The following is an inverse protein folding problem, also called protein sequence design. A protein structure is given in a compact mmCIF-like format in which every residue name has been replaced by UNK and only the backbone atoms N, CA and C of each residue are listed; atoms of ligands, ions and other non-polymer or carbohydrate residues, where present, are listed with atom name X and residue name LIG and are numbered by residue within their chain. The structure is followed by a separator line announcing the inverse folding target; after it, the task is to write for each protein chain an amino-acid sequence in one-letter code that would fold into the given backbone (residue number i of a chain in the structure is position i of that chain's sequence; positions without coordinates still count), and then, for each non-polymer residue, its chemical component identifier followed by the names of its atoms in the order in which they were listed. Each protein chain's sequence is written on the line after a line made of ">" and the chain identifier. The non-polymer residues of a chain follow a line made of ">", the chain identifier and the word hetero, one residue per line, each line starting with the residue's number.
data_IF_113468867436
#
_entry.id   IF_113468867436
#
_cell.length_a   1.000
_cell.length_b   1.000
_cell.length_c   1.000
_cell.angle_alpha   90.00
_cell.angle_beta   90.00
_cell.angle_gamma   90.00
#
_symmetry.space_group_name_H-M   'P 1'
#
loop_
_entity.id
_entity.type
_entity.pdbx_description
1 polymer ?
#
# COMPACT_ATOMS: atom_id res chain seq x y z
N UNK A 1 -89.62 -32.34 -3.29
CA UNK A 1 -88.98 -31.90 -1.79
C UNK A 1 -87.81 -30.49 -2.97
N UNK A 2 -88.37 -29.35 -2.68
CA UNK A 2 -88.52 -27.96 -1.98
C UNK A 2 -87.21 -27.61 -1.70
N UNK A 3 -86.36 -26.91 -1.25
CA UNK A 3 -86.54 -25.58 -1.65
C UNK A 3 -85.29 -24.82 -2.01
N UNK A 4 -84.76 -24.04 -2.44
CA UNK A 4 -84.20 -22.46 -1.85
C UNK A 4 -82.87 -22.45 -1.97
N UNK A 5 -81.79 -21.74 -2.38
CA UNK A 5 -81.84 -20.00 -2.21
C UNK A 5 -81.30 -19.48 -3.89
N UNK A 6 -81.57 -18.49 -4.08
CA UNK A 6 -81.02 -17.58 -4.74
C UNK A 6 -80.04 -16.96 -3.89
N UNK A 7 -78.64 -16.16 -3.42
CA UNK A 7 -78.10 -15.13 -3.11
C UNK A 7 -76.78 -15.00 -4.08
N UNK A 8 -76.97 -13.89 -4.75
CA UNK A 8 -75.97 -13.24 -5.64
C UNK A 8 -74.62 -12.72 -4.97
N UNK A 9 -73.16 -12.90 -4.76
CA UNK A 9 -72.09 -12.17 -4.18
C UNK A 9 -70.85 -11.82 -5.10
N UNK A 10 -70.53 -10.23 -4.72
CA UNK A 10 -69.72 -9.71 -5.62
C UNK A 10 -68.48 -9.85 -6.06
N UNK A 11 -68.09 -9.79 -6.99
CA UNK A 11 -66.54 -10.40 -7.51
C UNK A 11 -65.84 -8.92 -6.87
N UNK A 12 -65.05 -9.17 -5.95
CA UNK A 12 -64.13 -8.31 -5.84
C UNK A 12 -62.88 -9.04 -5.86
N UNK A 13 -62.53 -8.29 -6.76
CA UNK A 13 -60.77 -8.02 -7.54
C UNK A 13 -60.36 -7.85 -5.95
N UNK A 14 -59.41 -8.58 -5.57
CA UNK A 14 -58.13 -8.95 -4.93
C UNK A 14 -57.62 -9.09 -6.01
N UNK A 15 -56.87 -7.95 -6.20
CA UNK A 15 -55.71 -7.54 -6.26
C UNK A 15 -54.37 -8.44 -5.53
N UNK A 16 -53.71 -8.84 -5.69
CA UNK A 16 -52.20 -9.72 -5.14
C UNK A 16 -51.39 -9.12 -5.46
N UNK A 17 -50.90 -8.00 -4.54
CA UNK A 17 -49.59 -7.31 -4.96
C UNK A 17 -48.86 -8.67 -4.24
N UNK A 18 -48.12 -8.99 -5.47
CA UNK A 18 -46.82 -9.94 -5.16
C UNK A 18 -45.91 -9.21 -4.50
N UNK A 19 -45.65 -8.34 -3.46
CA UNK A 19 -44.13 -8.48 -2.69
C UNK A 19 -43.63 -9.37 -3.21
N UNK A 20 -42.81 -9.00 -4.27
CA UNK A 20 -41.30 -9.48 -4.70
C UNK A 20 -40.64 -8.95 -3.34
N UNK A 21 -40.24 -9.96 -1.83
CA UNK A 21 -39.65 -9.83 -1.63
C UNK A 21 -38.35 -10.36 -1.61
N UNK A 22 -37.49 -8.52 -2.42
CA UNK A 22 -36.37 -8.83 -3.15
C UNK A 22 -35.51 -9.64 -2.07
N UNK A 23 -35.12 -10.51 -1.93
CA UNK A 23 -34.24 -11.67 -1.41
C UNK A 23 -32.84 -10.88 -1.11
N UNK A 24 -32.47 -10.40 -0.08
CA UNK A 24 -31.34 -9.48 0.00
C UNK A 24 -29.90 -10.61 -0.62
N UNK A 25 -29.32 -9.60 -1.16
CA UNK A 25 -28.51 -10.99 -2.29
C UNK A 25 -27.51 -11.49 -1.48
N UNK A 26 -27.02 -12.82 -1.59
CA UNK A 26 -26.32 -14.12 -0.56
C UNK A 26 -25.53 -13.35 0.18
N UNK A 27 -25.11 -13.02 1.39
CA UNK A 27 -23.62 -12.71 1.72
C UNK A 27 -22.53 -13.75 1.72
N UNK A 28 -21.99 -12.93 0.69
CA UNK A 28 -20.75 -13.93 0.31
C UNK A 28 -19.92 -14.43 1.28
N UNK A 29 -19.38 -15.39 2.09
CA UNK A 29 -18.89 -15.35 3.23
C UNK A 29 -17.13 -14.98 2.86
N UNK A 30 -16.43 -14.70 3.63
CA UNK A 30 -15.18 -13.70 3.51
C UNK A 30 -14.58 -14.50 3.00
N UNK A 31 -14.09 -16.06 3.38
CA UNK A 31 -13.71 -17.34 2.94
C UNK A 31 -13.34 -17.39 1.48
N UNK A 32 -14.42 -17.35 1.52
CA UNK A 32 -14.55 -17.68 -0.60
C UNK A 32 -14.75 -15.96 -1.28
N UNK A 33 -14.44 -15.24 -0.86
CA UNK A 33 -14.09 -13.83 -1.32
C UNK A 33 -12.31 -13.86 -1.38
N UNK A 34 -11.36 -14.66 -0.50
CA UNK A 34 -10.35 -15.07 -0.09
C UNK A 34 -9.89 -15.76 -0.99
N UNK A 35 -10.50 -16.87 -1.06
CA UNK A 35 -10.17 -17.70 -2.26
C UNK A 35 -10.53 -17.42 -3.88
N UNK A 36 -11.38 -16.65 -3.89
CA UNK A 36 -11.66 -15.83 -5.13
C UNK A 36 -10.52 -15.36 -5.52
N UNK A 37 -10.06 -14.56 -4.89
CA UNK A 37 -8.82 -13.11 -4.93
C UNK A 37 -7.66 -13.76 -4.63
N UNK A 38 -7.25 -15.16 -4.32
CA UNK A 38 -6.47 -15.47 -3.78
C UNK A 38 -4.84 -14.58 -4.17
N UNK A 39 -5.02 -15.59 -5.83
CA UNK A 39 -4.30 -15.66 -6.80
C UNK A 39 -3.72 -13.65 -7.30
N UNK A 40 -5.02 -13.28 -7.36
CA UNK A 40 -4.44 -11.82 -7.61
C UNK A 40 -4.27 -10.86 -6.60
N UNK A 41 -4.21 -11.10 -5.29
CA UNK A 41 -3.46 -10.82 -4.59
C UNK A 41 -2.09 -11.00 -4.23
N UNK A 42 -1.91 -12.24 -4.12
CA UNK A 42 -0.81 -13.22 -3.84
C UNK A 42 0.61 -12.21 -5.21
N UNK A 43 -0.04 -11.87 -6.44
CA UNK A 43 0.44 -11.09 -7.36
C UNK A 43 0.58 -9.66 -6.93
N UNK A 44 -0.46 -9.10 -6.54
CA UNK A 44 0.00 -7.82 -5.60
C UNK A 44 1.09 -7.26 -5.33
N UNK A 45 1.26 -8.53 -4.16
CA UNK A 45 2.19 -8.30 -2.69
C UNK A 45 3.46 -8.79 -4.10
N UNK A 46 3.49 -9.43 -4.30
CA UNK A 46 4.96 -9.98 -5.18
C UNK A 46 5.38 -8.30 -5.84
N UNK A 47 4.33 -7.61 -6.78
CA UNK A 47 4.58 -6.40 -6.95
C UNK A 47 5.51 -5.40 -6.83
N UNK A 48 4.43 -5.16 -5.57
CA UNK A 48 4.70 -4.07 -4.64
C UNK A 48 6.05 -4.31 -3.64
N UNK A 49 6.34 -5.30 -3.09
CA UNK A 49 7.50 -6.15 -2.75
C UNK A 49 8.75 -6.20 -3.93
N UNK A 50 8.86 -6.63 -5.02
CA UNK A 50 9.92 -6.31 -5.74
C UNK A 50 9.92 -5.12 -6.25
N UNK A 51 9.01 -4.12 -6.19
CA UNK A 51 9.00 -3.21 -6.46
C UNK A 51 10.39 -2.21 -5.48
N UNK A 52 9.34 -2.24 -4.46
CA UNK A 52 10.58 -1.53 -3.10
C UNK A 52 11.68 -2.06 -2.91
N UNK A 53 11.84 -3.29 -3.35
CA UNK A 53 13.11 -4.26 -3.21
C UNK A 53 13.92 -3.28 -4.69
N UNK A 54 13.68 -3.39 -5.50
CA UNK A 54 14.80 -2.78 -6.77
C UNK A 54 14.88 -0.91 -6.36
N UNK A 55 13.53 -0.34 -5.68
CA UNK A 55 14.18 1.28 -5.15
C UNK A 55 14.94 0.94 -4.33
N UNK A 56 15.04 0.68 -3.17
CA UNK A 56 15.95 0.59 -2.12
C UNK A 56 16.89 0.00 -2.02
N UNK A 57 17.47 -0.39 -3.05
CA UNK A 57 19.01 -1.32 -3.34
C UNK A 57 19.25 0.07 -4.63
N UNK A 58 18.67 -0.03 -5.67
CA UNK A 58 19.45 0.93 -7.06
C UNK A 58 18.69 2.12 -6.92
N UNK A 59 17.30 2.24 -6.55
CA UNK A 59 17.42 3.69 -7.19
C UNK A 59 17.50 4.90 -5.93
N UNK A 60 17.33 4.84 -4.89
CA UNK A 60 17.64 5.77 -3.50
C UNK A 60 19.15 6.51 -3.68
N UNK A 61 19.23 7.65 -4.36
CA UNK A 61 20.32 8.26 -4.10
C UNK A 61 21.31 7.97 -3.07
N UNK A 62 22.64 8.30 -2.86
CA UNK A 62 23.17 7.94 -2.02
C UNK A 62 24.21 9.20 -1.84
N UNK A 63 23.30 9.75 -2.21
CA UNK A 63 24.08 11.33 -1.95
C UNK A 63 23.24 12.52 -1.57
N UNK A 64 23.84 13.67 -0.80
CA UNK A 64 23.71 14.17 0.31
C UNK A 64 22.91 15.53 -0.53
N UNK A 65 22.67 15.64 -1.52
CA UNK A 65 21.88 16.94 -2.98
C UNK A 65 20.53 16.15 -2.95
N UNK A 66 20.39 15.47 -2.90
CA UNK A 66 19.23 14.94 -3.97
C UNK A 66 18.36 13.86 -2.43
N UNK A 67 18.36 15.24 -1.25
CA UNK A 67 17.07 15.07 -0.61
C UNK A 67 15.81 15.25 -0.67
N UNK A 68 15.24 15.76 -1.48
CA UNK A 68 14.07 15.70 -1.41
C UNK A 68 13.33 14.39 -2.11
N UNK A 69 14.23 14.15 -3.05
CA UNK A 69 14.13 13.16 -3.84
C UNK A 69 14.18 11.41 -3.19
N UNK A 70 15.10 11.52 -2.60
CA UNK A 70 14.89 10.15 -1.20
C UNK A 70 14.27 10.05 -0.53
N UNK A 71 13.07 11.61 0.27
CA UNK A 71 12.32 11.47 0.73
C UNK A 71 11.14 10.84 0.18
N UNK A 72 10.77 11.40 -1.22
CA UNK A 72 9.63 10.80 -2.09
C UNK A 72 9.87 9.86 -2.31
N UNK A 73 11.21 8.98 -2.68
CA UNK A 73 11.39 7.40 -2.74
C UNK A 73 10.89 6.56 -1.78
N UNK A 74 11.19 7.00 -0.75
CA UNK A 74 10.88 6.51 0.78
C UNK A 74 9.51 6.35 0.87
N UNK A 75 8.68 7.65 0.92
CA UNK A 75 7.94 7.27 0.64
C UNK A 75 6.67 6.80 -0.19
N UNK A 76 7.58 6.15 -1.41
CA UNK A 76 6.56 5.60 -1.90
C UNK A 76 7.02 3.74 -1.81
N UNK A 77 8.10 3.60 -1.42
CA UNK A 77 8.76 2.37 -0.55
C UNK A 77 7.31 2.35 0.19
N UNK A 78 7.25 3.24 1.35
CA UNK A 78 6.23 2.44 2.03
C UNK A 78 4.75 2.45 1.48
N UNK A 79 4.35 3.18 0.65
CA UNK A 79 2.87 2.93 -0.14
C UNK A 79 3.08 1.75 -0.66
N UNK A 80 4.52 1.55 -1.15
CA UNK A 80 4.25 -0.74 -2.00
C UNK A 80 4.23 -1.29 -0.54
N UNK A 81 4.97 -0.92 0.86
CA UNK A 81 4.80 -1.76 1.93
C UNK A 81 3.43 -1.85 2.21
N UNK A 82 2.48 -0.88 2.26
CA UNK A 82 1.15 -1.01 2.54
C UNK A 82 0.45 -1.75 1.86
N UNK A 83 0.70 -1.39 0.56
CA UNK A 83 0.19 -2.27 -0.47
C UNK A 83 0.11 -3.71 -0.29
N UNK A 84 1.49 -4.25 0.07
CA UNK A 84 2.08 -5.39 -0.04
C UNK A 84 1.12 -6.44 1.38
N UNK A 85 0.95 -5.57 2.40
CA UNK A 85 0.73 -6.19 3.78
C UNK A 85 -0.79 -5.83 3.33
N UNK A 86 -1.84 -5.23 2.57
CA UNK A 86 -3.10 -5.14 2.24
C UNK A 86 -3.25 -6.24 1.55
N UNK A 87 -2.47 -6.17 0.49
CA UNK A 87 -2.62 -7.38 -0.46
C UNK A 87 -2.47 -9.47 0.67
N UNK A 88 -1.69 -8.80 1.45
CA UNK A 88 -1.31 -10.02 2.17
C UNK A 88 -2.44 -10.38 3.13
N UNK A 89 -2.96 -9.49 3.92
CA UNK A 89 -4.10 -9.54 4.42
C UNK A 89 -5.50 -9.83 3.95
N UNK A 90 -5.64 -9.34 2.96
CA UNK A 90 -7.02 -9.45 1.73
C UNK A 90 -7.12 -10.96 1.48
N UNK A 91 -5.81 -11.87 1.32
CA UNK A 91 -5.89 -13.08 0.43
C UNK A 91 -5.21 -14.21 1.55
N UNK A 92 -5.30 -14.03 3.25
CA UNK A 92 -5.22 -14.79 3.91
C UNK A 92 -6.35 -14.69 5.35
N UNK A 93 -6.65 -15.78 5.71
CA UNK A 93 -7.70 -15.51 7.20
C UNK A 93 -7.01 -15.08 8.05
N UNK A 94 -5.67 -15.59 8.76
CA UNK A 94 -4.97 -15.55 9.72
C UNK A 94 -4.32 -13.90 9.88
N UNK A 95 -4.99 -13.45 10.56
CA UNK A 95 -4.13 -11.68 10.71
C UNK A 95 -3.11 -11.50 11.15
N UNK A 96 -2.03 -12.18 12.01
CA UNK A 96 -0.52 -12.40 12.38
C UNK A 96 -0.10 -13.54 11.56
N UNK A 97 1.03 -13.33 10.31
CA UNK A 97 1.35 -14.18 9.95
C UNK A 97 3.08 -13.59 9.40
N UNK A 98 4.40 -14.85 9.94
CA UNK A 98 5.61 -14.39 9.46
C UNK A 98 5.85 -13.12 8.62
N UNK A 99 5.40 -13.36 7.34
CA UNK A 99 4.89 -12.58 6.27
C UNK A 99 4.57 -10.83 6.56
N UNK A 100 3.12 -10.88 7.23
CA UNK A 100 2.58 -9.69 7.82
C UNK A 100 3.89 -9.16 9.04
N UNK A 101 4.68 -10.19 9.75
CA UNK A 101 5.48 -9.51 10.88
C UNK A 101 6.79 -8.39 10.05
N UNK A 102 7.37 -9.53 8.83
CA UNK A 102 8.42 -9.12 8.26
C UNK A 102 7.83 -7.71 7.47
N UNK A 103 6.72 -7.52 6.65
CA UNK A 103 6.33 -6.54 5.89
C UNK A 103 6.01 -5.70 6.81
N UNK A 104 5.49 -5.83 8.22
CA UNK A 104 5.83 -4.87 9.44
C UNK A 104 6.99 -3.94 9.88
N UNK A 105 7.80 -4.96 9.47
CA UNK A 105 9.36 -4.17 10.55
C UNK A 105 10.02 -3.57 9.43
N UNK A 106 10.19 -4.24 8.03
CA UNK A 106 10.71 -3.26 6.81
C UNK A 106 10.29 -2.25 6.84
N UNK A 107 8.86 -2.14 6.08
CA UNK A 107 7.81 -0.44 6.50
C UNK A 107 8.41 0.58 8.05
N UNK A 108 8.52 -0.12 9.03
CA UNK A 108 8.99 0.60 10.07
C UNK A 108 10.14 1.83 10.13
N UNK A 109 11.20 0.05 9.59
CA UNK A 109 12.40 0.52 9.38
C UNK A 109 12.55 1.64 8.22
N UNK A 110 12.08 1.43 7.44
CA UNK A 110 12.29 3.09 5.98
C UNK A 110 11.32 3.75 6.63
N UNK A 111 10.11 3.71 7.19
CA UNK A 111 9.59 5.13 8.11
C UNK A 111 10.78 5.77 8.97
N UNK A 112 11.42 5.16 9.50
CA UNK A 112 12.64 5.41 10.30
C UNK A 112 14.00 6.25 8.67
N UNK A 113 13.30 5.97 7.69
CA UNK A 113 14.61 6.72 6.79
C UNK A 113 14.00 7.85 6.40
N UNK A 114 12.82 7.47 6.10
CA UNK A 114 11.88 9.10 6.21
C UNK A 114 12.21 9.87 6.98
N UNK A 115 11.88 9.63 8.15
CA UNK A 115 12.40 10.46 9.04
C UNK A 115 13.19 11.25 9.90
N UNK A 116 14.50 10.52 9.12
CA UNK A 116 15.74 10.94 8.96
C UNK A 116 15.69 11.99 8.37
N UNK A 117 15.45 11.98 6.75
CA UNK A 117 15.52 12.93 5.66
C UNK A 117 14.56 13.91 6.03
N UNK A 118 13.42 13.76 6.46
CA UNK A 118 12.83 14.83 7.01
C UNK A 118 13.14 15.82 7.99
N UNK A 119 14.29 15.50 8.40
CA UNK A 119 14.64 15.58 10.10
C UNK A 119 15.88 16.68 9.27
N UNK A 120 16.40 16.36 8.64
CA UNK A 120 17.66 17.04 7.66
C UNK A 120 17.03 17.92 6.53
N UNK A 121 15.80 17.82 5.74
CA UNK A 121 15.28 18.67 5.41
C UNK A 121 14.70 20.17 6.45
N UNK A 122 14.39 19.97 7.45
CA UNK A 122 13.85 20.57 8.62
C UNK A 122 15.40 21.46 8.93
N UNK A 123 15.93 20.63 9.40
CA UNK A 123 17.69 21.43 9.75
C UNK A 123 17.70 22.59 8.98
N UNK A 124 17.84 22.34 7.48
CA UNK A 124 18.88 23.20 6.23
C UNK A 124 17.61 24.81 6.14
N UNK A 125 15.81 23.71 6.29
CA UNK A 125 15.51 25.24 6.27
C UNK A 125 15.21 26.46 7.20
N UNK A 126 15.32 25.63 9.00
CA UNK A 126 16.01 26.63 9.85
C UNK A 126 16.88 26.89 10.04
N UNK A 127 18.08 26.17 9.30
CA UNK A 127 19.54 26.54 9.31
C UNK A 127 19.76 27.95 8.67
N UNK A 128 18.98 28.63 7.52
CA UNK A 128 18.49 29.46 6.87
C UNK A 128 18.10 30.66 7.30
N UNK A 129 16.84 30.43 8.15
CA UNK A 129 16.07 31.22 9.31
C UNK A 129 17.34 31.72 10.47
N UNK A 130 18.22 30.91 11.39
CA UNK A 130 19.03 30.98 12.38
C UNK A 130 20.18 31.81 11.72
N UNK A 131 20.61 31.83 10.55
CA UNK A 131 21.47 32.24 9.97
C UNK A 131 21.10 33.57 10.01
N UNK A 132 20.10 34.11 9.31
CA UNK A 132 19.71 35.35 9.39
C UNK A 132 19.66 36.09 11.02
N UNK A 133 19.69 35.44 11.71
CA UNK A 133 19.31 35.89 13.55
C UNK A 133 20.30 35.83 13.68
N UNK A 134 21.39 35.05 14.00
CA UNK A 134 23.02 34.28 14.39
C UNK A 134 24.08 34.75 13.95
N UNK A 135 24.28 34.90 12.17
CA UNK A 135 25.07 34.67 11.83
C UNK A 135 25.86 33.54 11.53
N UNK A 136 27.03 33.46 10.13
CA UNK A 136 26.66 32.13 9.84
C UNK A 136 27.71 31.12 10.52
N UNK A 137 28.61 31.52 11.75
CA UNK A 137 28.80 30.37 12.54
C UNK A 137 27.84 29.37 12.95
N UNK A 138 26.50 29.74 12.60
CA UNK A 138 25.48 28.94 13.33
C UNK A 138 25.16 27.52 11.91
N UNK A 139 25.22 28.02 10.75
CA UNK A 139 25.11 27.57 9.66
C UNK A 139 26.25 26.15 9.77
N UNK A 140 27.64 26.35 9.85
CA UNK A 140 28.24 25.46 9.86
C UNK A 140 28.22 24.48 10.80
N UNK A 141 27.71 24.72 12.18
CA UNK A 141 26.85 23.50 13.02
C UNK A 141 25.78 22.62 12.58
N UNK A 142 24.96 23.01 11.97
CA UNK A 142 23.88 22.58 11.02
C UNK A 142 24.45 21.72 10.12
N UNK A 143 25.39 22.54 9.32
CA UNK A 143 26.41 21.43 8.18
C UNK A 143 26.61 20.31 8.83
N UNK A 144 27.73 20.84 10.00
CA UNK A 144 28.03 19.53 10.59
C UNK A 144 26.80 18.21 10.83
N UNK A 145 26.26 18.77 11.60
CA UNK A 145 24.32 17.74 12.03
C UNK A 145 23.87 17.02 10.77
N UNK A 146 23.78 17.67 9.88
CA UNK A 146 23.10 16.89 8.65
C UNK A 146 24.13 16.02 8.07
N UNK A 147 25.29 16.38 8.12
CA UNK A 147 26.03 15.12 7.43
C UNK A 147 26.21 13.89 8.55
N UNK A 148 25.76 14.27 9.76
CA UNK A 148 25.78 12.96 10.71
C UNK A 148 24.72 12.24 10.61
N UNK A 149 23.51 13.44 10.27
CA UNK A 149 21.86 12.55 9.75
C UNK A 149 22.34 11.53 8.49
N UNK A 150 23.17 12.40 7.84
CA UNK A 150 22.92 11.30 6.15
C UNK A 150 23.84 10.17 6.44
N UNK A 151 24.73 10.39 7.33
CA UNK A 151 25.24 9.33 7.75
C UNK A 151 24.40 8.18 8.59
N UNK A 152 23.35 8.97 9.59
CA UNK A 152 22.72 7.65 10.06
C UNK A 152 21.65 7.45 9.17
N UNK A 153 21.26 7.81 8.27
CA UNK A 153 19.94 7.21 7.36
C UNK A 153 20.76 6.66 6.30
N UNK A 154 22.30 6.37 6.12
CA UNK A 154 23.08 5.17 5.68
C UNK A 154 22.99 4.32 6.27
N UNK A 155 23.36 4.67 7.41
CA UNK A 155 23.25 2.95 8.15
C UNK A 155 22.64 2.39 8.34
N UNK A 156 21.24 2.96 8.31
CA UNK A 156 19.58 2.33 8.45
C UNK A 156 19.30 1.49 7.19
N UNK A 157 20.06 2.11 6.09
CA UNK A 157 19.47 2.18 5.06
C UNK A 157 20.51 0.78 4.25
N UNK A 158 21.47 0.51 4.82
CA UNK A 158 22.29 -0.63 5.02
C UNK A 158 21.23 -1.74 5.78
N UNK A 159 20.94 -1.09 7.06
CA UNK A 159 20.16 -2.85 7.79
C UNK A 159 19.29 -2.96 6.88
N UNK A 160 18.11 -2.34 6.08
CA UNK A 160 16.98 -2.68 5.32
C UNK A 160 17.12 -3.16 4.11
N UNK A 161 18.70 -3.09 3.57
CA UNK A 161 19.11 -4.17 2.64
C UNK A 161 19.48 -5.54 2.96
N UNK A 162 20.23 -5.34 4.45
CA UNK A 162 19.80 -6.74 5.74
C UNK A 162 18.75 -7.66 5.76
N UNK A 163 17.87 -6.86 6.36
CA UNK A 163 16.35 -7.00 6.66
C UNK A 163 15.82 -7.86 5.08
N UNK A 164 16.07 -6.79 4.27
CA UNK A 164 15.49 -7.44 2.65
C UNK A 164 15.74 -8.78 1.94
N UNK A 165 17.41 -9.07 2.84
CA UNK A 165 18.15 -10.77 2.42
C UNK A 165 17.15 -11.27 3.10
N UNK A 166 16.86 -10.81 4.40
CA UNK A 166 16.78 -11.96 5.54
C UNK A 166 15.01 -12.76 5.54
N UNK A 167 14.21 -11.46 4.93
CA UNK A 167 12.77 -11.67 4.56
C UNK A 167 12.22 -12.35 3.01
N UNK A 168 13.18 -12.10 2.24
CA UNK A 168 12.81 -13.03 0.65
C UNK A 168 13.05 -14.39 0.90
N UNK A 169 13.63 -15.49 1.31
CA UNK A 169 13.03 -16.65 1.81
C UNK A 169 12.00 -16.72 2.68
N UNK A 170 11.53 -15.79 3.47
CA UNK A 170 10.24 -15.92 3.92
C UNK A 170 9.08 -15.81 3.27
N UNK A 171 9.11 -14.49 2.39
CA UNK A 171 8.46 -14.30 1.21
C UNK A 171 8.39 -15.38 0.11
N UNK A 172 9.21 -15.87 -0.48
CA UNK A 172 9.26 -16.74 -1.14
C UNK A 172 8.86 -18.22 -0.65
N UNK A 173 8.88 -18.70 0.33
CA UNK A 173 8.36 -20.21 0.94
C UNK A 173 6.78 -19.84 0.78
N UNK A 174 6.23 -18.29 1.29
CA UNK A 174 4.64 -18.35 1.83
C UNK A 174 4.25 -18.62 0.21
N UNK A 175 4.51 -17.61 -0.76
CA UNK A 175 4.13 -17.79 -2.29
C UNK A 175 4.12 -19.29 -2.95
N UNK A 176 5.23 -19.90 -2.78
CA UNK A 176 5.16 -21.66 -3.13
C UNK A 176 4.11 -22.38 -2.19
N UNK A 177 3.87 -21.67 -1.33
CA UNK A 177 2.31 -22.73 0.02
C UNK A 177 1.62 -22.09 -1.05
N UNK A 178 1.51 -20.93 -1.16
CA UNK A 178 0.35 -20.10 -1.71
C UNK A 178 -0.16 -21.09 -3.34
N UNK A 179 1.17 -20.53 -4.40
CA UNK A 179 0.95 -21.48 -5.52
C UNK A 179 0.71 -22.68 -5.77
N UNK A 180 0.88 -23.66 -4.69
CA UNK A 180 0.75 -25.15 -4.87
C UNK A 180 -0.64 -25.33 -4.78
N UNK A 181 -1.62 -24.39 -4.25
CA UNK A 181 -2.91 -24.91 -3.90
C UNK A 181 -3.66 -24.14 -5.66
N UNK A 182 -3.06 -23.39 -6.29
CA UNK A 182 -3.68 -23.08 -7.25
C UNK A 182 -3.93 -23.80 -8.48
N UNK A 183 -5.10 -23.43 -9.19
CA UNK A 183 -6.10 -23.86 -10.24
C UNK A 183 -5.35 -23.51 -11.38
N UNK A 184 -5.49 -24.31 -12.61
CA UNK A 184 -4.79 -23.90 -13.89
C UNK A 184 -5.44 -22.20 -13.99
N UNK A 185 -6.59 -21.89 -13.81
CA UNK A 185 -7.75 -20.16 -13.87
C UNK A 185 -6.53 -19.75 -12.85
N UNK A 186 -6.59 -20.03 -11.83
CA UNK A 186 -5.68 -18.67 -10.72
C UNK A 186 -4.22 -18.66 -11.24
N UNK A 187 -3.57 -19.80 -11.90
CA UNK A 187 -2.26 -19.49 -12.19
C UNK A 187 -2.04 -18.42 -13.24
N UNK A 188 -3.21 -18.61 -14.48
CA UNK A 188 -3.42 -17.30 -15.26
C UNK A 188 -3.82 -16.12 -14.82
N UNK A 189 -4.69 -15.87 -13.80
CA UNK A 189 -4.99 -14.92 -13.21
C UNK A 189 -4.14 -13.93 -12.39
N UNK A 190 -2.92 -14.77 -11.29
CA UNK A 190 -1.78 -14.52 -11.24
C UNK A 190 -0.50 -14.02 -11.42
N UNK A 191 -0.34 -14.81 -13.11
CA UNK A 191 0.25 -13.72 -14.10
C UNK A 191 -0.10 -12.84 -14.86
N UNK A 192 -1.06 -12.79 -15.26
CA UNK A 192 -2.09 -11.43 -15.42
C UNK A 192 -2.05 -10.65 -14.95
N UNK A 193 -2.11 -10.62 -13.88
CA UNK A 193 -2.40 -9.38 -12.53
C UNK A 193 -0.34 -9.12 -12.01
N UNK A 194 -0.01 -10.52 -11.73
CA UNK A 194 1.77 -9.71 -11.83
C UNK A 194 2.29 -8.95 -12.82
N UNK A 195 1.56 -9.11 -14.24
CA UNK A 195 2.31 -8.57 -15.30
C UNK A 195 1.72 -6.85 -14.89
N UNK A 196 0.61 -6.95 -14.80
CA UNK A 196 0.05 -5.24 -14.41
C UNK A 196 0.38 -4.60 -13.48
N UNK A 197 0.16 -5.76 -12.17
CA UNK A 197 0.92 -4.51 -11.13
C UNK A 197 2.17 -4.44 -11.47
N UNK A 198 2.95 -5.01 -11.92
CA UNK A 198 4.43 -4.56 -12.13
C UNK A 198 4.57 -3.38 -12.93
N UNK A 199 3.70 -3.32 -14.70
CA UNK A 199 3.52 -2.09 -15.38
C UNK A 199 3.22 -1.22 -14.33
N UNK A 200 1.73 -0.98 -13.74
CA UNK A 200 1.49 -0.57 -12.62
C UNK A 200 2.67 0.45 -11.80
N UNK A 201 3.56 -0.10 -10.86
CA UNK A 201 4.14 0.16 -10.07
C UNK A 201 5.52 0.62 -10.38
N UNK A 202 5.85 0.56 -11.42
CA UNK A 202 6.90 1.25 -12.32
C UNK A 202 6.83 2.43 -13.02
N UNK A 203 5.26 3.02 -13.01
CA UNK A 203 5.18 4.37 -13.42
C UNK A 203 5.68 5.06 -12.81
N UNK A 204 6.60 5.97 -13.26
CA UNK A 204 6.87 7.04 -12.71
C UNK A 204 5.92 8.19 -11.22
N UNK A 205 7.01 8.28 -10.52
CA UNK A 205 6.13 8.87 -10.00
C UNK A 205 6.04 10.49 -10.24
N UNK A 206 5.10 10.39 -11.18
CA UNK A 206 4.75 11.73 -11.41
C UNK A 206 4.43 12.77 -10.14
N UNK A 207 5.20 13.56 -9.81
CA UNK A 207 5.51 14.62 -9.14
C UNK A 207 4.50 15.40 -9.62
N UNK A 208 3.06 15.26 -8.26
CA UNK A 208 1.98 16.15 -8.20
C UNK A 208 2.45 17.36 -8.14
N UNK A 209 2.85 18.38 -9.18
CA UNK A 209 3.12 19.26 -9.35
C UNK A 209 2.27 20.11 -8.16
N UNK A 210 3.34 20.85 -7.20
CA UNK A 210 2.42 21.63 -6.59
C UNK A 210 1.76 22.54 -7.02
N UNK A 211 -0.08 22.12 -6.49
CA UNK A 211 -0.96 23.29 -7.29
C UNK A 211 -0.33 24.21 -7.06
N UNK A 212 0.10 25.30 -8.14
CA UNK A 212 0.13 26.76 -7.65
C UNK A 212 -1.50 27.45 -7.14
N UNK A 213 -1.50 27.64 -5.81
CA UNK A 213 -2.46 28.51 -5.61
C UNK A 213 -2.11 30.23 -5.62
N UNK A 214 -2.76 29.72 -7.00
CA UNK A 214 -3.58 31.45 -7.60
C UNK A 214 -3.71 32.23 -6.28
N UNK A 215 -2.90 33.23 -6.18
CA UNK A 215 -2.96 34.28 -5.76
C UNK A 215 -3.74 35.16 -6.04
N UNK A 216 -4.97 35.79 -5.47
CA UNK A 216 -6.12 36.71 -6.60
C UNK A 216 -5.03 38.34 -6.29
N UNK A 217 -4.89 39.02 -7.38
CA UNK A 217 -3.92 39.73 -7.93
C UNK A 217 -5.03 41.10 -7.20
N UNK A 218 -4.15 42.39 -6.94
CA UNK A 218 -5.17 43.60 -5.82
C UNK A 218 -6.09 43.54 -6.30
#
# INVERSE_FOLDING_TARGET
>A
MAERKRTGSKRRRRSTVEVHQKSAPPRVHRHTLIEINRAVFTARRKAAHERAFELLREEIPATAKEKERRAAQYQFCLQLFDDAMTATQRSQIEQETPVLQYLRLIRETVSANLALVHHELALIHQAAEFSRLLGDTVLARFQIRSDVVSEGERGVLERVSSLLQFGDPILRKDDEERMATFTPDDHRRYRLALREYRRFYRRPLACKEPVARETPAP
#
